data_IF_353970797966
#
_entry.id   IF_353970797966
#
_cell.length_a   1.000
_cell.length_b   1.000
_cell.length_c   1.000
_cell.angle_alpha   90.00
_cell.angle_beta   90.00
_cell.angle_gamma   90.00
#
_symmetry.space_group_name_H-M   'P 1'
#
loop_
_entity.id
_entity.type
_entity.pdbx_description
1 polymer ?
#
# COMPACT_ATOMS: atom_id res chain seq x y z
N UNK A 1 6.48 56.91 -2.67
CA UNK A 1 6.55 55.84 -4.02
C UNK A 1 6.86 54.97 -4.16
N UNK A 2 6.53 54.62 -4.64
CA UNK A 2 6.68 52.59 -5.32
C UNK A 2 7.64 52.45 -6.17
N UNK A 3 8.42 51.39 -6.08
CA UNK A 3 9.59 50.97 -6.91
C UNK A 3 9.16 49.45 -6.72
N UNK A 4 8.43 48.79 -8.12
CA UNK A 4 8.32 48.30 -8.43
C UNK A 4 9.22 47.65 -9.20
N UNK A 5 9.90 46.12 -9.62
CA UNK A 5 10.42 45.49 -10.19
C UNK A 5 10.50 44.07 -9.98
N UNK A 6 9.68 42.86 -10.47
CA UNK A 6 9.22 42.60 -11.72
C UNK A 6 10.78 41.37 -11.92
N UNK A 7 9.70 40.03 -11.72
CA UNK A 7 10.18 38.69 -12.40
C UNK A 7 10.59 38.50 -13.29
N UNK A 8 11.90 37.72 -13.68
CA UNK A 8 12.10 37.14 -15.68
C UNK A 8 11.30 35.70 -15.39
N UNK A 9 10.55 35.63 -16.08
CA UNK A 9 10.02 33.97 -17.02
C UNK A 9 10.80 33.78 -17.47
N UNK A 10 10.91 32.35 -18.36
CA UNK A 10 11.35 31.90 -19.43
C UNK A 10 12.53 31.22 -19.90
N UNK A 11 13.08 30.03 -20.19
CA UNK A 11 12.58 29.16 -20.70
C UNK A 11 12.90 27.57 -21.05
N UNK A 12 12.90 26.17 -20.97
CA UNK A 12 13.39 24.91 -21.24
C UNK A 12 13.17 24.82 -22.64
N UNK A 13 14.34 24.50 -23.44
CA UNK A 13 14.15 23.71 -24.75
C UNK A 13 14.74 22.76 -24.68
N UNK A 14 14.32 21.52 -24.37
CA UNK A 14 14.88 20.43 -24.72
C UNK A 14 14.36 19.79 -26.48
N UNK A 15 15.58 19.46 -27.05
CA UNK A 15 15.23 19.29 -28.51
C UNK A 15 15.82 17.56 -28.73
N UNK A 16 15.04 16.62 -27.85
CA UNK A 16 14.89 15.46 -28.79
C UNK A 16 14.62 15.22 -30.28
N UNK A 17 15.73 14.71 -30.76
CA UNK A 17 15.96 14.37 -32.09
C UNK A 17 15.04 13.19 -32.52
N UNK A 18 13.50 13.64 -32.67
CA UNK A 18 13.31 11.71 -33.27
C UNK A 18 13.41 11.44 -34.73
N UNK A 19 14.51 10.68 -34.73
CA UNK A 19 14.40 10.33 -36.39
C UNK A 19 13.22 9.53 -36.60
N UNK A 20 12.60 9.78 -37.83
CA UNK A 20 11.88 8.86 -38.73
C UNK A 20 12.08 7.71 -39.41
N UNK A 21 11.75 6.91 -39.12
CA UNK A 21 11.28 5.79 -40.72
C UNK A 21 10.27 5.03 -40.65
N UNK A 22 9.68 5.29 -41.64
CA UNK A 22 8.75 5.02 -42.28
C UNK A 22 8.67 3.62 -42.93
N UNK A 23 7.52 2.48 -42.98
CA UNK A 23 7.67 1.19 -43.49
C UNK A 23 7.47 0.67 -44.69
N UNK A 24 7.72 -0.32 -45.55
CA UNK A 24 7.43 -0.83 -46.56
C UNK A 24 8.02 -2.50 -46.56
N UNK A 25 6.71 -3.14 -47.51
CA UNK A 25 6.71 -4.65 -47.49
C UNK A 25 7.76 -5.63 -47.75
N UNK A 26 7.55 -7.21 -47.45
CA UNK A 26 7.30 -8.41 -48.23
C UNK A 26 8.68 -8.80 -48.90
N UNK A 27 8.85 -10.02 -49.27
CA UNK A 27 7.78 -11.70 -48.75
C UNK A 27 9.32 -12.69 -48.30
N UNK A 28 8.40 -13.96 -47.51
CA UNK A 28 9.21 -15.22 -48.01
C UNK A 28 10.63 -15.66 -47.82
N UNK A 29 11.19 -16.28 -46.84
CA UNK A 29 11.41 -17.65 -47.06
C UNK A 29 11.68 -18.69 -45.49
N UNK A 30 11.02 -19.40 -45.07
CA UNK A 30 11.61 -20.10 -43.39
C UNK A 30 12.93 -20.60 -44.14
N UNK A 31 13.73 -21.27 -42.78
CA UNK A 31 14.24 -22.65 -42.98
C UNK A 31 13.74 -23.01 -41.35
N UNK A 32 13.51 -24.25 -42.03
CA UNK A 32 13.45 -25.43 -40.52
C UNK A 32 14.58 -25.34 -39.48
N UNK A 33 15.11 -25.06 -38.39
CA UNK A 33 16.37 -25.24 -37.48
C UNK A 33 15.87 -25.46 -36.09
N UNK A 34 15.89 -26.62 -35.30
CA UNK A 34 15.77 -27.23 -34.66
C UNK A 34 15.45 -26.27 -33.15
N UNK A 35 14.29 -26.65 -32.99
CA UNK A 35 13.68 -27.08 -31.32
C UNK A 35 14.33 -26.83 -30.22
N UNK A 36 15.46 -26.37 -29.72
CA UNK A 36 15.94 -26.72 -28.41
C UNK A 36 14.78 -26.20 -27.05
N UNK A 37 14.26 -27.41 -26.62
CA UNK A 37 13.26 -26.58 -25.65
C UNK A 37 14.03 -26.89 -24.46
N UNK A 38 14.53 -25.10 -24.24
CA UNK A 38 14.35 -24.75 -23.06
C UNK A 38 13.16 -24.29 -22.54
N UNK A 39 12.20 -25.01 -21.86
CA UNK A 39 11.17 -24.51 -21.55
C UNK A 39 11.40 -23.51 -20.54
N UNK A 40 11.16 -22.36 -20.68
CA UNK A 40 10.99 -21.13 -20.42
C UNK A 40 10.20 -21.51 -19.39
N UNK A 41 10.26 -22.07 -18.27
CA UNK A 41 9.54 -22.05 -16.86
C UNK A 41 8.99 -21.05 -17.18
N UNK A 42 7.83 -20.83 -17.70
CA UNK A 42 6.78 -19.35 -17.95
C UNK A 42 6.16 -19.49 -16.37
N UNK A 43 7.27 -18.36 -15.88
CA UNK A 43 7.19 -17.91 -14.44
C UNK A 43 5.87 -17.84 -13.67
N UNK A 44 5.40 -19.10 -13.04
CA UNK A 44 4.27 -19.14 -12.29
C UNK A 44 3.55 -17.72 -12.20
N UNK A 45 2.09 -17.84 -12.77
CA UNK A 45 1.48 -15.90 -12.85
C UNK A 45 1.72 -15.53 -11.25
N UNK A 46 2.66 -14.31 -10.95
CA UNK A 46 2.85 -14.16 -9.85
C UNK A 46 1.52 -13.80 -8.96
N UNK A 47 1.03 -14.49 -7.86
CA UNK A 47 0.24 -14.21 -7.13
C UNK A 47 -0.16 -13.34 -6.88
N UNK A 48 -0.75 -12.25 -8.05
CA UNK A 48 -1.52 -10.86 -7.26
C UNK A 48 -1.71 -10.17 -6.34
N UNK A 49 -2.37 -11.25 -5.03
CA UNK A 49 -2.55 -11.06 -4.03
C UNK A 49 -1.00 -10.82 -3.08
N UNK A 50 -0.02 -11.61 -3.41
CA UNK A 50 1.03 -11.68 -2.86
C UNK A 50 1.67 -10.42 -3.13
N UNK A 51 1.83 -10.47 -4.35
CA UNK A 51 2.64 -9.40 -5.03
C UNK A 51 2.17 -7.90 -4.32
N UNK A 52 0.60 -7.95 -4.15
CA UNK A 52 0.16 -6.61 -3.39
C UNK A 52 0.38 -6.27 -2.07
N UNK A 53 0.30 -7.75 -1.54
CA UNK A 53 0.84 -7.54 0.21
C UNK A 53 1.86 -7.63 0.65
N UNK A 54 3.36 -7.89 -0.36
CA UNK A 54 4.30 -7.49 -0.23
C UNK A 54 4.70 -6.03 -0.65
N UNK A 55 4.02 -5.73 -1.75
CA UNK A 55 4.13 -4.07 -2.00
C UNK A 55 3.95 -2.75 -0.44
N UNK A 56 2.67 -3.45 -0.15
CA UNK A 56 2.17 -2.57 1.42
C UNK A 56 2.64 -2.80 2.54
N UNK A 57 3.27 -3.92 2.69
CA UNK A 57 4.12 -4.36 3.45
C UNK A 57 5.90 -4.00 3.23
N UNK A 58 5.96 -3.40 1.86
CA UNK A 58 7.54 -2.90 1.89
C UNK A 58 7.25 -1.55 1.98
N UNK A 59 5.62 -0.68 1.52
CA UNK A 59 5.54 1.05 1.97
C UNK A 59 5.65 0.67 3.59
N UNK A 60 5.19 0.08 4.28
CA UNK A 60 5.29 0.42 5.67
C UNK A 60 6.11 0.10 6.40
N UNK A 61 7.35 -1.11 5.57
CA UNK A 61 8.98 -1.38 6.48
C UNK A 61 9.34 0.10 6.65
N UNK A 62 9.02 1.00 5.16
CA UNK A 62 9.62 2.35 5.07
C UNK A 62 9.53 3.36 6.07
N UNK A 63 8.24 3.36 5.99
CA UNK A 63 7.64 4.83 7.51
C UNK A 63 8.58 4.33 8.87
N UNK A 64 9.09 3.24 8.92
CA UNK A 64 9.63 3.31 10.54
C UNK A 64 10.91 4.25 10.31
N UNK A 65 11.52 4.41 8.92
CA UNK A 65 12.91 5.29 8.84
C UNK A 65 12.36 6.40 8.82
N UNK A 66 11.61 6.95 8.25
CA UNK A 66 10.26 8.47 7.84
C UNK A 66 10.32 8.59 9.55
N UNK A 67 9.16 8.17 10.53
CA UNK A 67 9.49 8.48 11.82
C UNK A 67 10.69 8.51 12.35
N UNK A 68 11.54 7.80 12.51
CA UNK A 68 13.34 8.10 12.85
C UNK A 68 13.65 9.55 12.44
N UNK A 69 13.51 9.37 11.20
CA UNK A 69 13.80 10.65 10.99
C UNK A 69 13.28 11.72 11.32
N UNK A 70 12.00 12.21 10.93
CA UNK A 70 11.01 13.16 11.36
C UNK A 70 11.23 14.10 12.74
N UNK A 71 10.90 12.66 13.63
CA UNK A 71 11.55 12.87 15.44
C UNK A 71 13.13 12.95 15.76
N UNK A 72 14.16 12.88 15.28
CA UNK A 72 15.21 12.59 15.04
C UNK A 72 16.01 11.87 16.27
N UNK A 73 15.23 10.74 16.42
CA UNK A 73 15.22 9.65 17.38
C UNK A 73 15.00 9.98 18.93
N UNK A 74 14.48 11.02 18.84
CA UNK A 74 14.21 11.54 20.21
C UNK A 74 12.91 11.00 20.87
N UNK A 75 12.11 10.25 19.72
CA UNK A 75 11.01 9.59 20.05
C UNK A 75 11.13 8.20 19.85
N UNK A 76 11.49 7.29 20.74
CA UNK A 76 11.09 5.74 20.26
C UNK A 76 10.08 5.20 19.79
N UNK A 77 10.77 4.45 18.46
CA UNK A 77 9.47 3.93 17.71
C UNK A 77 8.43 2.78 18.19
N UNK A 78 9.06 2.14 19.58
CA UNK A 78 8.11 1.54 20.11
C UNK A 78 7.18 1.84 20.43
N UNK A 79 7.03 3.02 21.01
CA UNK A 79 6.36 3.93 21.85
C UNK A 79 5.03 4.10 20.64
N UNK A 80 4.71 3.98 19.63
CA UNK A 80 3.71 4.31 18.70
C UNK A 80 2.78 2.88 19.08
N UNK A 81 3.13 2.27 19.85
CA UNK A 81 2.22 1.29 20.21
C UNK A 81 1.11 1.73 21.71
N UNK A 82 1.81 3.04 22.05
CA UNK A 82 0.89 3.50 23.10
C UNK A 82 -0.36 4.31 22.47
N UNK A 83 -0.23 5.10 21.26
CA UNK A 83 -0.94 5.40 20.94
C UNK A 83 -2.40 4.37 20.63
N UNK A 84 -3.15 4.05 21.20
CA UNK A 84 -4.82 3.40 21.46
C UNK A 84 -5.39 4.08 19.62
N UNK A 85 -5.14 3.28 18.88
CA UNK A 85 -6.32 3.91 18.13
C UNK A 85 -7.61 2.50 18.17
N UNK A 86 -8.35 3.36 18.13
CA UNK A 86 -9.87 2.74 18.20
C UNK A 86 -10.29 1.76 17.31
N UNK A 87 -11.12 0.49 17.60
CA UNK A 87 -11.30 -0.69 16.32
C UNK A 87 -10.71 -1.16 15.51
N UNK A 88 -8.85 -1.35 16.23
CA UNK A 88 -8.24 -1.98 15.21
C UNK A 88 -8.57 -3.54 15.12
N UNK A 89 -8.67 -3.95 13.74
CA UNK A 89 -9.02 -5.23 13.06
C UNK A 89 -8.11 -6.14 14.03
N UNK A 90 -8.83 -7.43 14.27
CA UNK A 90 -8.45 -8.75 15.22
C UNK A 90 -7.71 -9.11 14.12
N UNK A 91 -6.58 -9.78 14.74
CA UNK A 91 -5.28 -10.76 13.66
C UNK A 91 -5.74 -11.89 13.57
N UNK A 92 -5.06 -12.31 12.34
CA UNK A 92 -5.64 -13.66 12.08
C UNK A 92 -4.77 -15.02 13.43
N UNK A 93 -5.73 -15.43 13.86
CA UNK A 93 -4.93 -16.55 14.79
C UNK A 93 -4.33 -17.84 14.06
N UNK A 94 -3.20 -17.72 14.70
CA UNK A 94 -1.71 -19.08 14.27
C UNK A 94 -2.35 -20.34 14.16
N UNK A 95 -3.49 -20.85 14.96
CA UNK A 95 -3.82 -22.35 14.81
C UNK A 95 -5.69 -22.23 14.31
N UNK A 96 -5.76 -23.45 14.02
CA UNK A 96 -7.25 -23.59 12.99
C UNK A 96 -7.93 -22.77 12.51
N UNK A 97 -7.65 -21.91 11.80
CA UNK A 97 -8.32 -21.38 10.90
C UNK A 97 -8.14 -21.26 9.39
N UNK A 98 -8.81 -21.41 8.70
CA UNK A 98 -9.26 -21.44 7.48
C UNK A 98 -8.53 -20.49 6.53
N UNK A 99 -8.03 -20.48 5.52
CA UNK A 99 -7.56 -19.48 4.43
C UNK A 99 -8.21 -18.80 4.41
N UNK A 100 -9.98 -19.09 4.24
CA UNK A 100 -10.84 -17.95 3.45
C UNK A 100 -11.17 -16.63 4.82
N UNK A 101 -11.20 -18.00 6.32
CA UNK A 101 -11.74 -17.09 7.43
C UNK A 101 -10.30 -15.70 7.71
N UNK A 102 -9.16 -15.85 7.42
CA UNK A 102 -8.25 -14.90 7.80
C UNK A 102 -8.52 -13.93 6.60
N UNK A 103 -8.62 -14.35 4.93
CA UNK A 103 -8.67 -13.62 3.99
C UNK A 103 -10.01 -12.47 3.91
N UNK A 104 -11.17 -13.03 4.60
CA UNK A 104 -12.14 -12.09 5.40
C UNK A 104 -11.72 -11.02 6.53
N UNK A 105 -10.96 -11.32 7.54
CA UNK A 105 -10.38 -11.03 8.70
C UNK A 105 -9.75 -9.73 8.16
N UNK A 106 -8.60 -10.25 7.03
CA UNK A 106 -7.76 -9.14 6.02
C UNK A 106 -8.33 -8.12 5.83
N UNK A 107 -9.53 -8.63 5.03
CA UNK A 107 -10.18 -7.88 4.03
C UNK A 107 -11.13 -6.53 4.94
N UNK A 108 -11.56 -7.62 6.10
CA UNK A 108 -12.74 -6.38 6.85
C UNK A 108 -11.42 -5.24 7.61
N UNK A 109 -10.11 -5.71 7.89
CA UNK A 109 -9.47 -4.77 8.68
C UNK A 109 -8.80 -4.06 7.66
N UNK A 110 -8.73 -4.12 6.06
CA UNK A 110 -7.79 -3.34 5.14
C UNK A 110 -9.04 -2.20 5.12
N UNK A 111 -10.31 -2.92 5.29
CA UNK A 111 -11.58 -1.53 5.18
C UNK A 111 -11.64 -1.05 6.46
N UNK A 112 -11.39 -1.08 7.26
CA UNK A 112 -10.76 -0.33 8.61
C UNK A 112 -9.77 0.66 8.57
N UNK A 113 -8.52 -0.17 7.99
CA UNK A 113 -7.41 0.92 7.65
C UNK A 113 -7.58 1.73 6.38
N UNK A 114 -8.27 1.42 5.55
CA UNK A 114 -8.66 2.45 4.17
C UNK A 114 -8.95 3.95 4.76
N UNK A 115 -10.03 3.81 6.03
CA UNK A 115 -10.46 5.24 6.32
C UNK A 115 -9.17 5.73 7.42
N UNK A 116 -9.38 4.75 8.06
CA UNK A 116 -7.52 5.58 9.15
C UNK A 116 -6.52 6.31 8.12
N UNK A 117 -6.09 5.46 7.15
CA UNK A 117 -5.45 6.58 5.84
C UNK A 117 -5.56 7.55 5.92
N UNK A 118 -7.12 8.09 5.66
CA UNK A 118 -7.36 9.48 5.23
C UNK A 118 -6.68 10.28 6.19
N UNK A 119 -6.43 10.29 7.43
CA UNK A 119 -5.98 10.80 8.57
C UNK A 119 -4.22 11.25 8.28
N UNK A 120 -4.07 9.93 7.68
CA UNK A 120 -2.56 9.74 7.16
C UNK A 120 -2.05 10.98 6.23
N UNK A 121 -2.89 10.91 5.26
CA UNK A 121 -3.13 11.89 3.58
C UNK A 121 -2.91 12.92 4.34
N UNK A 122 -3.83 12.97 4.98
CA UNK A 122 -4.08 14.72 5.49
C UNK A 122 -2.74 15.27 6.36
N UNK A 123 -2.14 14.31 7.00
CA UNK A 123 -0.87 14.55 7.84
C UNK A 123 0.15 15.04 6.64
N UNK A 124 0.49 13.90 5.60
CA UNK A 124 1.61 14.06 4.69
C UNK A 124 0.99 13.27 3.08
N UNK A 125 0.50 14.61 3.00
CA UNK A 125 -0.26 14.87 1.62
C UNK A 125 0.63 14.36 -0.05
N UNK A 126 2.15 15.21 0.76
CA UNK A 126 3.14 14.87 -0.24
C UNK A 126 4.44 14.07 -0.04
N UNK A 127 4.05 13.44 1.01
CA UNK A 127 5.17 12.18 1.29
C UNK A 127 4.93 10.94 0.88
N UNK A 128 6.17 10.00 0.83
CA UNK A 128 5.82 8.89 0.19
C UNK A 128 5.33 7.25 1.62
N UNK A 129 5.12 8.05 2.81
CA UNK A 129 4.23 7.82 3.49
C UNK A 129 2.54 7.69 2.16
N UNK A 130 1.75 8.51 1.71
CA UNK A 130 0.83 8.51 1.27
C UNK A 130 0.57 7.41 0.46
N UNK A 131 2.11 6.54 -0.46
CA UNK A 131 1.88 5.59 -1.11
C UNK A 131 1.16 4.22 -0.73
N UNK A 132 1.26 4.43 0.91
CA UNK A 132 0.60 3.15 1.34
C UNK A 132 -1.00 3.04 1.45
N UNK A 133 -1.45 4.01 1.08
CA UNK A 133 -3.23 3.85 0.75
C UNK A 133 -3.09 3.48 -0.65
N UNK A 134 -2.19 4.11 -1.30
CA UNK A 134 -2.56 3.60 -2.60
C UNK A 134 -2.28 1.67 -2.64
N UNK A 135 -1.53 1.32 -2.56
CA UNK A 135 -1.16 0.29 -2.51
C UNK A 135 -2.08 -0.86 -1.12
N UNK A 136 -2.64 -0.05 -0.75
CA UNK A 136 -3.64 -0.80 0.64
C UNK A 136 -5.03 -0.94 -0.34
N UNK A 137 -5.11 -0.02 -1.03
CA UNK A 137 -6.33 0.06 -2.04
C UNK A 137 -6.15 -0.70 -3.15
N UNK A 138 -4.79 -1.27 -3.41
CA UNK A 138 -4.51 -2.27 -4.76
C UNK A 138 -5.03 -3.82 -3.83
N UNK A 139 -3.93 -4.44 -2.50
CA UNK A 139 -4.69 -4.95 -2.10
C UNK A 139 -5.91 -5.62 -1.16
N UNK A 140 -6.59 -4.28 -0.65
CA UNK A 140 -7.90 -4.95 -0.87
C UNK A 140 -9.19 -5.08 -2.08
N UNK A 141 -8.77 -5.10 -3.34
CA UNK A 141 -9.52 -5.20 -4.82
C UNK A 141 -9.09 -6.91 -4.79
N UNK A 142 -7.41 -7.18 -4.44
CA UNK A 142 -7.08 -8.63 -4.66
C UNK A 142 -7.43 -9.36 -3.64
N UNK A 143 -7.92 -8.89 -2.26
CA UNK A 143 -8.58 -9.40 -1.35
C UNK A 143 -10.31 -9.84 -1.91
N UNK A 144 -10.75 -8.81 -2.12
CA UNK A 144 -12.03 -9.03 -2.01
C UNK A 144 -12.08 -10.02 -3.53
N UNK A 145 -11.41 -9.74 -4.46
CA UNK A 145 -11.77 -11.23 -5.53
C UNK A 145 -10.93 -12.49 -5.27
N UNK A 146 -10.48 -12.76 -3.64
CA UNK A 146 -10.65 -13.89 -3.26
C UNK A 146 -11.06 -14.71 -2.12
N UNK A 147 -12.22 -13.57 -1.73
CA UNK A 147 -12.71 -13.85 -1.07
C UNK A 147 -14.52 -14.82 -1.32
N UNK A 148 -14.82 -15.65 -0.89
CA UNK A 148 -15.71 -16.61 -1.88
C UNK A 148 -17.17 -16.32 -1.25
N UNK A 149 -17.24 -15.49 -0.40
CA UNK A 149 -18.51 -15.07 0.50
C UNK A 149 -18.31 -13.55 1.03
N UNK A 150 -18.44 -12.58 -0.08
CA UNK A 150 -18.85 -11.54 0.43
C UNK A 150 -19.61 -10.80 1.22
N UNK A 151 -20.63 -11.29 0.96
CA UNK A 151 -21.56 -10.99 2.14
C UNK A 151 -21.53 -11.30 3.61
N UNK A 152 -20.54 -12.17 3.63
CA UNK A 152 -19.97 -12.29 5.68
C UNK A 152 -19.17 -11.09 5.63
N UNK A 153 -18.35 -9.57 4.70
CA UNK A 153 -17.75 -9.27 4.85
C UNK A 153 -18.33 -8.10 5.46
N UNK A 154 -17.80 -7.23 7.17
CA UNK A 154 -18.69 -6.35 7.83
C UNK A 154 -17.85 -5.16 7.08
N UNK A 155 -18.21 -4.06 6.27
CA UNK A 155 -18.23 -2.64 6.17
C UNK A 155 -18.49 -1.89 7.44
N UNK A 156 -17.91 -0.61 7.01
CA UNK A 156 -17.80 0.34 7.97
C UNK A 156 -19.03 1.27 7.13
N UNK A 157 -20.31 1.61 8.19
CA UNK A 157 -21.57 2.73 7.76
C UNK A 157 -20.55 3.77 6.81
N UNK A 158 -21.33 5.10 6.45
CA UNK A 158 -20.90 6.67 6.32
C UNK A 158 -20.50 6.90 8.21
N UNK A 159 -21.47 6.71 9.05
CA UNK A 159 -21.72 7.18 10.26
C UNK A 159 -20.27 6.42 11.15
N UNK A 160 -19.85 5.05 11.04
CA UNK A 160 -19.30 4.66 11.48
C UNK A 160 -17.52 5.19 10.91
N UNK A 161 -17.39 5.25 9.94
CA UNK A 161 -16.17 5.90 9.60
C UNK A 161 -15.84 7.59 9.87
N UNK A 162 -16.93 8.00 10.13
CA UNK A 162 -16.80 9.48 10.48
C UNK A 162 -16.40 9.79 11.98
N UNK A 163 -17.07 8.59 12.76
CA UNK A 163 -16.94 8.19 14.12
C UNK A 163 -15.22 8.14 14.45
N UNK A 164 -15.23 7.10 13.57
CA UNK A 164 -13.47 6.47 13.28
C UNK A 164 -12.13 7.90 13.43
N UNK A 165 -12.51 8.51 12.30
CA UNK A 165 -11.74 9.48 11.80
C UNK A 165 -11.91 10.27 12.98
N UNK A 166 -12.93 10.74 13.50
CA UNK A 166 -12.86 11.81 14.78
C UNK A 166 -11.94 11.15 15.86
N UNK A 167 -12.24 10.07 16.33
CA UNK A 167 -11.51 9.11 17.26
C UNK A 167 -10.09 9.09 17.47
N UNK A 168 -9.69 9.54 16.39
CA UNK A 168 -8.36 9.97 15.63
C UNK A 168 -7.56 10.78 15.63
N UNK A 169 -8.39 12.20 15.29
CA UNK A 169 -8.51 13.58 15.32
C UNK A 169 -8.24 13.94 16.53
N UNK A 170 -7.14 14.90 16.53
CA UNK A 170 -6.43 15.21 17.56
C UNK A 170 -5.79 16.53 17.31
N UNK A 171 -5.66 17.77 18.24
CA UNK A 171 -5.98 19.15 18.14
C UNK A 171 -4.47 19.28 18.08
N UNK A 172 -3.30 18.65 19.06
CA UNK A 172 -2.04 19.23 18.88
C UNK A 172 -1.09 18.38 17.41
N UNK A 173 -0.50 19.41 16.95
CA UNK A 173 0.10 18.64 15.72
C UNK A 173 1.16 17.67 15.71
N UNK A 174 1.65 17.20 17.29
CA UNK A 174 2.69 16.39 17.31
C UNK A 174 2.20 15.08 17.69
N UNK A 175 1.04 15.16 18.36
CA UNK A 175 -0.18 14.14 18.64
C UNK A 175 -0.75 13.68 17.07
N UNK A 176 -0.92 14.42 16.59
CA UNK A 176 -1.13 13.82 14.92
C UNK A 176 -0.52 13.36 14.06
N UNK A 177 0.67 14.01 14.39
CA UNK A 177 1.59 13.09 13.46
C UNK A 177 1.83 11.90 14.47
N UNK A 178 2.16 11.81 15.46
CA UNK A 178 2.28 10.44 16.08
C UNK A 178 1.52 9.27 16.15
N UNK A 179 -0.24 9.93 15.67
CA UNK A 179 -0.60 9.04 15.47
C UNK A 179 -1.04 8.63 13.87
N UNK A 180 -0.66 9.38 12.90
CA UNK A 180 -0.46 8.86 11.41
C UNK A 180 0.83 7.69 11.23
N UNK A 181 1.27 8.11 12.20
CA UNK A 181 2.76 7.19 12.38
C UNK A 181 2.01 5.42 13.09
N UNK A 182 1.37 6.14 14.28
CA UNK A 182 0.27 4.88 14.67
C UNK A 182 -0.44 4.25 14.11
N UNK A 183 -1.15 5.06 13.19
CA UNK A 183 -1.51 3.77 12.14
C UNK A 183 -0.82 3.08 11.67
N UNK A 184 0.14 3.50 10.64
CA UNK A 184 0.92 3.01 9.95
C UNK A 184 2.23 1.77 10.90
N UNK A 185 2.61 1.81 11.64
CA UNK A 185 2.73 0.82 12.97
C UNK A 185 2.08 -0.44 13.24
N UNK A 186 0.12 0.28 13.27
CA UNK A 186 -0.25 -1.08 13.62
C UNK A 186 -0.66 -1.83 12.20
N UNK A 187 -0.94 -1.12 11.17
CA UNK A 187 -1.20 -1.52 9.60
C UNK A 187 -0.10 -2.56 9.28
N UNK A 188 1.07 -2.12 9.88
CA UNK A 188 2.25 -3.06 9.16
C UNK A 188 2.39 -4.62 10.01
N UNK A 189 2.17 -4.04 11.24
CA UNK A 189 1.83 -5.94 12.17
C UNK A 189 1.18 -6.11 11.50
N UNK A 190 -0.16 -5.85 11.26
CA UNK A 190 -1.39 -6.24 11.10
C UNK A 190 -1.15 -7.24 9.68
N UNK A 191 -0.71 -7.13 9.15
CA UNK A 191 -0.14 -7.45 7.50
C UNK A 191 0.98 -8.23 7.73
N UNK A 192 1.76 -8.32 8.89
CA UNK A 192 2.96 -9.23 9.15
C UNK A 192 1.95 -10.57 9.36
N UNK A 193 1.21 -10.45 9.77
CA UNK A 193 0.35 -11.79 10.88
C UNK A 193 -0.54 -12.12 9.58
N UNK A 194 -1.10 -11.08 8.86
CA UNK A 194 -1.94 -11.87 8.09
C UNK A 194 -1.39 -12.83 6.97
N UNK A 195 -0.09 -12.17 6.45
CA UNK A 195 1.08 -13.04 5.60
C UNK A 195 2.08 -14.35 6.06
N UNK A 196 1.72 -14.33 7.10
CA UNK A 196 2.00 -15.63 8.24
C UNK A 196 1.61 -16.47 7.40
N UNK A 197 -0.22 -16.86 7.79
CA UNK A 197 -1.38 -17.44 7.02
C UNK A 197 -1.63 -17.33 5.70
N UNK A 198 -1.35 -16.55 4.86
CA UNK A 198 -2.06 -16.49 3.59
C UNK A 198 -1.01 -16.72 2.88
N UNK A 199 0.49 -16.59 3.03
CA UNK A 199 1.73 -17.21 2.15
C UNK A 199 2.03 -18.94 2.90
N UNK A 200 2.72 -19.06 3.81
CA UNK A 200 3.04 -20.42 4.58
C UNK A 200 1.81 -21.15 4.60
N UNK A 201 0.81 -21.32 4.55
CA UNK A 201 -0.35 -22.13 4.17
C UNK A 201 -0.31 -22.97 2.89
N UNK A 202 0.08 -22.36 1.67
CA UNK A 202 -0.05 -21.71 0.61
C UNK A 202 1.76 -22.85 0.37
N UNK A 203 2.39 -23.18 1.40
CA UNK A 203 3.75 -23.83 0.52
C UNK A 203 3.80 -25.30 1.15
N UNK A 204 2.33 -25.15 1.94
CA UNK A 204 2.24 -27.04 2.07
C UNK A 204 1.33 -27.50 1.34
#
# INVERSE_FOLDING_TARGET
AALSYLLPPLLLAAALRLAAGAPLEGPTESPAGETSGEELETGRPEDALAVALESVLRATKRHKKEFLAEFQGEVKYEFLDRYKIPSLPAKCPYSNFGQDACLRRLLEGLLVYSVLLKHVEQEYPLSRISEVRYYSNVLIKEVENKVKERGQVTTLSSSQQEQLLRAVDRSDTFHRRMTAHGILYNLHYFLVDCRRVIVNKRAR
#
